data_IF_228755301388
#
_entry.id   IF_228755301388
#
_cell.length_a   1.000
_cell.length_b   1.000
_cell.length_c   1.000
_cell.angle_alpha   90.00
_cell.angle_beta   90.00
_cell.angle_gamma   90.00
#
_symmetry.space_group_name_H-M   'P 1'
#
loop_
_entity.id
_entity.type
_entity.pdbx_description
1 polymer ?
#
# COMPACT_ATOMS: atom_id res chain seq x y z
N UNK A 1 3.17 -11.21 7.35
CA UNK A 1 2.11 -10.95 7.37
C UNK A 1 1.89 -9.77 8.66
N UNK A 2 2.05 -8.68 7.96
CA UNK A 2 2.25 -7.85 9.26
C UNK A 2 1.31 -6.40 8.87
N UNK A 3 1.18 -5.70 9.71
CA UNK A 3 0.45 -4.72 9.64
C UNK A 3 0.87 -3.17 9.88
N UNK A 4 0.37 -1.75 9.66
CA UNK A 4 0.66 -0.90 9.35
C UNK A 4 -0.65 0.50 9.59
N UNK A 5 -0.41 1.05 10.64
CA UNK A 5 -1.41 1.56 11.23
C UNK A 5 -1.11 3.52 9.98
N UNK A 6 -2.04 3.74 9.55
CA UNK A 6 -2.19 5.15 8.52
C UNK A 6 -2.98 5.79 8.68
N UNK A 7 -2.54 7.37 8.50
CA UNK A 7 -3.38 8.29 8.78
C UNK A 7 -3.62 9.06 7.55
N UNK A 8 -4.58 9.14 7.07
CA UNK A 8 -5.64 10.08 5.49
C UNK A 8 -4.83 9.01 4.28
N UNK A 9 -4.95 7.70 4.65
CA UNK A 9 -4.26 7.40 3.42
C UNK A 9 -5.16 6.04 3.01
N UNK A 10 -5.65 6.10 1.50
CA UNK A 10 -6.82 4.88 1.55
C UNK A 10 -6.40 4.68 0.22
N UNK A 11 -5.89 2.90 0.23
CA UNK A 11 -4.65 2.03 -0.52
C UNK A 11 -6.01 1.78 -2.58
N UNK A 12 -7.38 1.83 -1.91
CA UNK A 12 -8.15 2.31 -3.39
C UNK A 12 -7.75 2.98 -4.33
N UNK A 13 -7.77 4.57 -3.07
CA UNK A 13 -7.66 5.69 -4.49
C UNK A 13 -5.85 5.51 -4.25
N UNK A 14 -5.46 5.37 -3.84
CA UNK A 14 -3.90 4.84 -4.30
C UNK A 14 -3.96 4.10 -5.73
N UNK A 15 -3.88 2.41 -5.62
CA UNK A 15 -3.89 1.89 -6.57
C UNK A 15 -4.95 1.92 -7.79
N UNK A 16 -5.94 2.41 -7.75
CA UNK A 16 -7.21 2.74 -9.07
C UNK A 16 -6.54 3.83 -10.05
N UNK A 17 -6.28 4.77 -9.51
CA UNK A 17 -5.97 5.71 -10.41
C UNK A 17 -5.33 5.67 -11.81
N UNK A 18 -4.53 4.37 -12.01
CA UNK A 18 -4.38 4.10 -13.44
C UNK A 18 -2.71 4.26 -13.59
N UNK A 19 -2.13 4.59 -12.94
CA UNK A 19 -0.58 4.67 -12.63
C UNK A 19 0.14 3.09 -12.38
N UNK A 20 -0.20 2.44 -12.28
CA UNK A 20 0.45 0.79 -11.86
C UNK A 20 -0.05 -0.28 -12.91
N UNK A 21 0.39 -0.74 -13.85
CA UNK A 21 -0.03 -1.45 -14.78
C UNK A 21 0.29 -2.95 -13.89
N UNK A 22 1.05 -3.24 -13.00
CA UNK A 22 1.33 -4.35 -12.36
C UNK A 22 0.25 -4.91 -10.60
N UNK A 23 -0.64 -4.07 -10.84
CA UNK A 23 -1.50 -4.62 -9.26
C UNK A 23 -3.26 -4.93 -10.05
N UNK A 24 -3.47 -6.03 -9.56
CA UNK A 24 -4.87 -6.29 -9.56
C UNK A 24 -5.33 -6.58 -8.42
N UNK A 25 -6.63 -5.79 -8.44
CA UNK A 25 -7.59 -6.31 -7.27
C UNK A 25 -8.85 -7.31 -7.78
N UNK A 26 -8.42 -8.32 -6.34
CA UNK A 26 -9.24 -9.11 -6.25
C UNK A 26 -10.46 -8.97 -4.83
N UNK A 27 -11.63 -8.50 -5.06
CA UNK A 27 -12.69 -7.51 -4.37
C UNK A 27 -11.77 -6.61 -3.06
N UNK A 28 -11.28 -6.77 -2.19
CA UNK A 28 -10.20 -5.76 -1.05
C UNK A 28 -9.16 -6.09 -0.92
N UNK A 29 -8.76 -7.15 -1.36
CA UNK A 29 -7.16 -7.31 -2.12
C UNK A 29 -6.46 -7.21 -3.18
N UNK A 30 -5.52 -6.17 -2.72
CA UNK A 30 -4.74 -5.86 -4.11
C UNK A 30 -3.35 -6.56 -4.40
N UNK A 31 -2.92 -7.23 -5.02
CA UNK A 31 -1.82 -8.10 -5.41
C UNK A 31 -0.99 -7.30 -6.87
N UNK A 32 0.60 -7.03 -6.20
CA UNK A 32 1.27 -6.59 -7.10
C UNK A 32 2.76 -6.83 -6.79
N UNK A 33 3.46 -7.18 -7.95
CA UNK A 33 5.29 -7.24 -7.82
C UNK A 33 5.43 -5.90 -7.92
N UNK A 34 6.29 -5.77 -6.97
CA UNK A 34 6.97 -4.70 -6.13
C UNK A 34 8.59 -5.26 -6.18
N UNK A 35 9.32 -4.69 -7.10
CA UNK A 35 10.95 -5.11 -6.55
C UNK A 35 11.06 -6.40 -6.29
N UNK A 36 10.64 -6.81 -7.73
CA UNK A 36 10.79 -8.68 -7.69
C UNK A 36 9.95 -9.51 -6.90
N UNK A 37 9.54 -8.79 -5.25
CA UNK A 37 8.62 -9.76 -5.01
C UNK A 37 7.08 -9.46 -5.06
N UNK A 38 6.38 -10.37 -4.56
CA UNK A 38 4.84 -10.11 -4.26
C UNK A 38 4.38 -9.42 -3.47
N UNK A 39 3.58 -8.86 -3.26
CA UNK A 39 2.91 -7.55 -2.20
C UNK A 39 1.53 -7.99 -2.06
N UNK A 40 1.21 -8.19 -1.85
CA UNK A 40 -0.36 -8.30 -0.91
C UNK A 40 -0.92 -7.28 -0.20
N UNK A 41 -1.96 -6.47 -0.46
CA UNK A 41 -2.30 -5.32 0.47
C UNK A 41 -3.57 -5.62 0.38
N UNK A 42 -4.29 -4.97 1.74
CA UNK A 42 -5.54 -4.82 2.21
C UNK A 42 -5.69 -4.02 2.97
N UNK A 43 -6.79 -2.93 2.59
CA UNK A 43 -7.13 -1.86 4.01
C UNK A 43 -8.11 -2.44 5.03
N UNK A 44 -8.14 -2.03 5.98
CA UNK A 44 -9.29 -2.32 6.59
C UNK A 44 -9.45 -1.29 7.87
N UNK A 45 -10.31 0.39 7.67
CA UNK A 45 -10.49 1.32 8.15
C UNK A 45 -8.85 1.99 8.18
N UNK A 46 -8.00 2.25 9.31
CA UNK A 46 -7.05 2.96 9.48
C UNK A 46 -5.72 1.87 8.91
N UNK A 47 -5.97 0.24 9.26
CA UNK A 47 -5.08 -0.76 9.12
C UNK A 47 -4.90 -1.23 7.60
N UNK A 48 -3.22 -0.83 7.36
CA UNK A 48 -2.94 -1.57 6.29
C UNK A 48 -2.23 -2.72 6.40
N UNK A 49 -2.86 -4.15 6.33
CA UNK A 49 -2.42 -5.25 6.10
C UNK A 49 -1.22 -5.82 4.80
N UNK A 50 -0.45 -6.04 5.13
CA UNK A 50 0.41 -6.59 4.73
C UNK A 50 1.03 -8.29 4.32
N UNK A 51 0.78 -8.80 3.16
CA UNK A 51 1.75 -9.89 2.52
C UNK A 51 2.73 -10.07 1.96
N UNK A 52 4.04 -9.74 1.90
CA UNK A 52 4.85 -10.08 1.57
C UNK A 52 6.28 -10.06 2.16
N UNK A 53 7.21 -10.98 1.25
CA UNK A 53 8.88 -10.80 1.94
C UNK A 53 9.83 -9.17 2.05
N UNK A 54 8.77 -8.54 1.72
CA UNK A 54 9.21 -6.82 2.09
C UNK A 54 9.00 -6.53 3.23
N UNK A 55 10.13 -6.01 3.76
CA UNK A 55 10.20 -5.21 5.27
C UNK A 55 9.21 -4.39 5.43
N UNK A 56 8.38 -3.93 6.35
CA UNK A 56 7.15 -2.93 6.69
C UNK A 56 8.19 -1.73 6.22
N UNK A 57 9.48 -1.20 6.41
CA UNK A 57 9.65 -0.21 5.61
C UNK A 57 9.75 0.40 4.82
N UNK A 58 10.19 -0.59 3.60
CA UNK A 58 10.31 -0.38 2.31
C UNK A 58 8.92 -0.46 2.00
N UNK A 59 7.79 -1.13 2.64
CA UNK A 59 6.40 -0.83 2.43
C UNK A 59 5.53 1.01 2.55
N UNK A 60 6.36 0.99 3.46
CA UNK A 60 6.07 2.26 3.94
C UNK A 60 6.47 3.61 3.13
N UNK A 61 7.68 3.40 2.95
CA UNK A 61 7.96 3.99 1.93
C UNK A 61 7.99 3.96 0.62
N UNK A 62 7.52 2.95 0.10
CA UNK A 62 6.75 2.72 -1.39
C UNK A 62 5.11 3.25 -1.63
N UNK A 63 4.85 3.25 -0.03
CA UNK A 63 3.30 4.16 -0.33
C UNK A 63 3.32 5.38 0.43
N UNK A 64 4.64 6.03 0.60
CA UNK A 64 4.45 7.15 0.86
C UNK A 64 4.14 7.37 2.47
N UNK A 65 3.92 6.57 3.03
CA UNK A 65 3.05 6.65 4.28
C UNK A 65 3.87 7.74 5.25
N UNK A 66 5.23 7.61 5.30
CA UNK A 66 5.96 8.49 6.30
C UNK A 66 5.55 10.18 5.57
N UNK A 67 5.79 10.46 4.51
CA UNK A 67 5.37 11.76 4.33
C UNK A 67 4.61 12.53 4.90
N UNK A 68 4.77 13.56 5.43
CA UNK A 68 3.93 14.48 6.15
C UNK A 68 3.06 15.33 4.85
N UNK A 69 2.07 14.93 4.39
CA UNK A 69 1.35 15.54 3.64
C UNK A 69 0.57 17.03 3.87
N UNK A 70 0.65 17.21 5.18
CA UNK A 70 0.33 18.43 5.20
C UNK A 70 1.47 19.36 4.61
N UNK A 71 2.78 19.56 4.31
CA UNK A 71 3.56 20.26 3.66
C UNK A 71 3.19 20.81 2.36
N UNK A 72 2.35 19.61 1.77
CA UNK A 72 2.16 19.98 -0.33
C UNK A 72 0.97 20.56 -0.09
N UNK A 73 -0.12 21.41 0.77
CA UNK A 73 -0.90 22.14 0.29
C UNK A 73 -0.66 23.60 0.36
#
# INVERSE_FOLDING_TARGET
MYHITTRDFNLDHTLSCGQVFRWQKNRDLWTGVVNGAVLRARQEGSELIIDSSLDAGFVMNYFRLDDDMEQIY
#
